data_IF_226705085305
#
_entry.id   IF_226705085305
#
_cell.length_a   1.000
_cell.length_b   1.000
_cell.length_c   1.000
_cell.angle_alpha   90.00
_cell.angle_beta   90.00
_cell.angle_gamma   90.00
#
_symmetry.space_group_name_H-M   'P 1'
#
loop_
_entity.id
_entity.type
_entity.pdbx_description
1 polymer ?
#
# COMPACT_ATOMS: atom_id res chain seq x y z
N UNK A 1 1.09 -8.77 -6.73
CA UNK A 1 0.42 -10.10 -6.68
C UNK A 1 0.79 -11.46 -7.37
N UNK A 2 0.16 -11.34 -8.51
CA UNK A 2 0.61 -12.70 -9.24
C UNK A 2 1.81 -13.23 -9.57
N UNK A 3 3.02 -12.76 -9.55
CA UNK A 3 4.28 -12.89 -9.89
C UNK A 3 4.68 -13.37 -8.31
N UNK A 4 4.20 -12.95 -7.13
CA UNK A 4 4.36 -12.86 -6.09
C UNK A 4 3.91 -14.50 -5.70
N UNK A 5 2.80 -14.62 -5.87
CA UNK A 5 2.04 -15.73 -5.57
C UNK A 5 2.30 -17.32 -6.42
N UNK A 6 3.06 -16.79 -7.66
CA UNK A 6 3.48 -17.67 -8.27
C UNK A 6 5.07 -18.34 -7.88
N UNK A 7 5.65 -17.36 -7.23
CA UNK A 7 6.94 -17.31 -6.49
C UNK A 7 6.88 -17.75 -5.23
N UNK A 8 5.54 -18.26 -4.48
CA UNK A 8 5.06 -18.45 -2.95
C UNK A 8 6.07 -17.28 -2.21
N UNK A 9 6.21 -16.26 -2.35
CA UNK A 9 6.99 -15.30 -1.23
C UNK A 9 5.91 -14.79 -0.69
N UNK A 10 4.53 -15.15 -0.20
CA UNK A 10 3.17 -14.70 0.70
C UNK A 10 3.04 -12.98 0.22
N UNK A 11 3.39 -12.52 -0.40
CA UNK A 11 3.22 -11.14 -0.98
C UNK A 11 2.23 -11.26 -1.69
N UNK A 12 1.24 -11.28 -1.25
CA UNK A 12 -0.03 -11.17 -2.65
C UNK A 12 -0.91 -10.48 -2.04
N UNK A 13 -2.08 -10.19 -2.25
CA UNK A 13 -3.43 -10.05 -1.94
C UNK A 13 -4.56 -10.06 -2.52
N UNK A 14 -5.92 -9.65 -2.18
CA UNK A 14 -6.98 -10.16 -2.28
C UNK A 14 -7.35 -8.32 -2.64
N UNK A 15 -7.63 -7.77 -3.21
CA UNK A 15 -8.42 -6.60 -3.31
C UNK A 15 -9.91 -5.95 -3.53
N UNK A 16 -10.93 -5.94 -2.84
CA UNK A 16 -12.36 -5.82 -3.31
C UNK A 16 -12.72 -4.32 -3.06
N UNK A 17 -13.37 -3.73 -4.10
CA UNK A 17 -13.54 -2.15 -3.93
C UNK A 17 -15.30 -2.14 -4.47
N UNK A 18 -16.20 -1.26 -3.54
CA UNK A 18 -16.92 -0.82 -3.98
C UNK A 18 -17.06 0.97 -4.55
N UNK A 19 -17.28 0.81 -6.01
CA UNK A 19 -17.47 2.38 -6.51
C UNK A 19 -18.31 2.99 -6.27
N UNK A 20 -19.20 4.35 -6.62
CA UNK A 20 -20.10 4.54 -6.91
C UNK A 20 -19.80 6.00 -7.51
N UNK A 21 -20.14 5.95 -8.88
CA UNK A 21 -19.57 7.07 -9.76
C UNK A 21 -18.22 6.95 -10.21
N UNK A 22 -17.14 7.78 -9.99
CA UNK A 22 -15.84 7.83 -9.90
C UNK A 22 -15.60 7.31 -8.77
N UNK A 23 -15.74 7.14 -7.68
CA UNK A 23 -15.40 7.54 -6.27
C UNK A 23 -15.43 6.17 -5.72
N UNK A 24 -14.20 5.66 -5.21
CA UNK A 24 -14.59 4.17 -4.09
C UNK A 24 -14.97 4.51 -2.67
N UNK A 25 -16.26 4.17 -2.22
CA UNK A 25 -16.33 4.46 -1.00
C UNK A 25 -16.55 3.14 -0.17
N UNK A 26 -15.83 1.87 -0.54
CA UNK A 26 -15.83 0.52 0.36
C UNK A 26 -14.57 0.36 -0.10
N UNK A 27 -13.25 -0.27 0.49
CA UNK A 27 -12.02 -0.97 0.42
C UNK A 27 -11.79 -1.94 0.81
N UNK A 28 -11.40 -3.38 0.63
CA UNK A 28 -11.01 -4.30 1.60
C UNK A 28 -9.67 -4.69 0.91
N UNK A 29 -8.74 -5.19 1.71
CA UNK A 29 -7.43 -5.70 0.85
C UNK A 29 -7.12 -6.69 1.87
N UNK A 30 -7.48 -7.96 1.83
CA UNK A 30 -7.29 -9.73 2.20
C UNK A 30 -5.80 -10.16 2.29
N UNK A 31 -4.63 -10.62 3.44
CA UNK A 31 -3.95 -10.68 2.87
C UNK A 31 -3.54 -12.16 3.02
N UNK A 32 -3.88 -13.28 2.25
CA UNK A 32 -4.21 -14.37 2.48
C UNK A 32 -3.10 -15.43 3.65
N UNK A 33 -1.80 -15.02 3.09
CA UNK A 33 -0.91 -15.85 4.01
C UNK A 33 -1.03 -15.60 5.42
N UNK A 34 -1.58 -14.57 6.15
CA UNK A 34 -1.40 -14.30 7.25
C UNK A 34 -2.76 -13.91 7.64
N UNK A 35 -3.57 -14.10 7.29
CA UNK A 35 -5.22 -13.72 7.34
C UNK A 35 -5.85 -12.63 7.74
N UNK A 36 -4.65 -11.04 7.41
CA UNK A 36 -4.93 -9.78 7.62
C UNK A 36 -5.94 -8.88 7.48
N UNK A 37 -7.14 -8.96 6.71
CA UNK A 37 -8.06 -7.70 6.55
C UNK A 37 -7.93 -6.42 6.91
N UNK A 38 -7.78 -5.93 6.08
CA UNK A 38 -7.59 -4.35 6.12
C UNK A 38 -8.80 -3.70 5.22
N UNK A 39 -10.23 -2.80 6.23
CA UNK A 39 -10.94 -1.88 5.13
C UNK A 39 -11.38 -1.08 5.63
N UNK A 40 -11.96 -0.61 4.81
CA UNK A 40 -12.65 0.99 5.09
C UNK A 40 -13.66 1.24 4.34
N UNK A 41 -14.80 2.13 5.32
CA UNK A 41 -16.07 2.71 4.45
C UNK A 41 -16.00 4.29 4.72
N UNK A 42 -16.29 5.06 3.58
CA UNK A 42 -16.03 6.59 3.59
C UNK A 42 -17.15 7.04 4.81
N UNK A 43 -16.05 8.38 5.06
CA UNK A 43 -16.82 8.95 6.14
C UNK A 43 -16.91 7.61 7.66
N UNK A 44 -16.67 6.54 7.81
CA UNK A 44 -16.33 5.98 9.09
C UNK A 44 -15.41 5.56 9.39
N UNK A 45 -14.14 5.90 8.41
CA UNK A 45 -12.35 5.19 8.67
C UNK A 45 -12.14 4.43 8.06
N UNK A 46 -11.03 3.72 8.68
CA UNK A 46 -10.26 2.65 7.62
C UNK A 46 -9.67 1.89 9.21
N UNK A 47 -9.99 0.25 8.55
CA UNK A 47 -9.73 -0.88 10.12
C UNK A 47 -8.85 -1.80 9.34
N UNK A 48 -8.21 -2.49 10.57
CA UNK A 48 -7.16 -3.73 10.30
C UNK A 48 -8.20 -4.97 11.15
N UNK A 49 -8.19 -6.17 11.03
CA UNK A 49 -8.25 -7.27 11.66
C UNK A 49 -7.60 -7.90 11.19
N UNK A 50 -6.49 -8.49 12.52
CA UNK A 50 -5.46 -9.77 12.50
C UNK A 50 -5.43 -10.95 13.32
N UNK A 51 -5.54 -12.25 12.55
CA UNK A 51 -6.18 -13.46 13.45
C UNK A 51 -5.46 -13.26 14.68
N UNK A 52 -3.73 -13.17 14.31
CA UNK A 52 -2.59 -13.06 15.75
C UNK A 52 -2.72 -12.09 16.27
N UNK A 53 -3.77 -10.86 16.43
CA UNK A 53 -4.10 -9.82 17.29
C UNK A 53 -5.18 -10.19 17.73
N UNK A 54 -5.87 -11.51 17.92
CA UNK A 54 -6.93 -11.57 18.77
C UNK A 54 -8.50 -11.28 17.56
N UNK A 55 -8.42 -11.18 16.56
CA UNK A 55 -9.28 -11.03 15.02
C UNK A 55 -10.29 -10.16 15.44
N UNK A 56 -9.90 -9.20 16.03
CA UNK A 56 -10.63 -7.88 16.58
C UNK A 56 -10.53 -6.86 15.51
N UNK A 57 -11.38 -5.70 15.27
CA UNK A 57 -11.16 -4.33 14.40
C UNK A 57 -10.31 -3.59 14.95
N UNK A 58 -9.22 -2.92 14.82
CA UNK A 58 -8.21 -2.38 15.52
C UNK A 58 -8.64 -0.78 14.32
N UNK A 59 -9.12 0.61 14.71
CA UNK A 59 -8.67 1.49 14.03
C UNK A 59 -7.47 1.83 13.38
N UNK A 60 -7.51 2.14 11.86
CA UNK A 60 -6.08 2.77 11.40
C UNK A 60 -5.92 4.28 11.98
N UNK A 61 -4.85 4.64 12.31
CA UNK A 61 -4.74 6.06 11.42
C UNK A 61 -3.40 6.73 11.29
N UNK A 62 -3.81 6.95 10.01
CA UNK A 62 -2.69 7.92 9.11
C UNK A 62 -1.80 9.01 9.97
N UNK A 63 -0.93 9.23 10.68
CA UNK A 63 -0.25 10.37 11.51
C UNK A 63 0.44 11.51 9.45
N UNK A 64 -0.34 12.38 9.76
CA UNK A 64 0.04 13.22 8.40
C UNK A 64 1.19 13.77 8.12
N UNK A 65 1.90 13.24 6.89
CA UNK A 65 3.06 13.71 7.09
C UNK A 65 3.48 15.51 6.48
N UNK A 66 4.00 15.72 7.92
CA UNK A 66 4.56 17.71 7.76
C UNK A 66 5.52 18.00 7.42
N UNK A 67 6.59 17.75 7.49
CA UNK A 67 7.76 17.61 6.27
C UNK A 67 8.46 16.85 5.48
N UNK A 68 9.10 17.67 4.46
CA UNK A 68 9.64 16.44 3.58
C UNK A 68 11.11 17.00 3.79
N UNK A 69 11.30 17.33 4.67
CA UNK A 69 12.78 17.70 5.50
C UNK A 69 13.19 16.49 6.50
N UNK A 70 12.05 16.06 6.88
CA UNK A 70 11.95 14.61 7.88
C UNK A 70 13.16 13.95 7.18
N UNK A 71 14.16 14.14 8.45
CA UNK A 71 15.09 12.69 8.25
C UNK A 71 14.66 11.45 8.61
N UNK A 72 15.44 10.14 8.09
CA UNK A 72 14.55 8.48 8.52
C UNK A 72 13.53 8.46 7.92
N UNK A 73 12.87 9.29 7.14
CA UNK A 73 11.55 8.16 6.34
C UNK A 73 11.39 7.12 5.55
N UNK A 74 10.66 6.70 6.00
CA UNK A 74 10.65 5.34 5.56
C UNK A 74 9.75 5.21 3.98
N UNK A 75 10.55 5.21 3.05
CA UNK A 75 10.01 4.79 1.80
C UNK A 75 10.19 3.61 1.56
N UNK A 76 8.76 2.87 0.92
CA UNK A 76 8.00 1.83 0.01
C UNK A 76 8.80 1.41 -1.19
N UNK A 77 10.05 0.72 -1.26
CA UNK A 77 10.28 0.35 -3.18
C UNK A 77 9.87 -0.98 -3.44
N UNK A 78 9.19 -1.03 -5.03
CA UNK A 78 9.09 -2.17 -5.42
C UNK A 78 10.33 -2.98 -5.56
N UNK A 79 10.00 -4.53 -5.62
CA UNK A 79 10.77 -5.20 -5.82
C UNK A 79 11.68 -5.00 -7.26
N UNK A 80 10.68 -4.47 -7.81
CA UNK A 80 10.98 -5.01 -9.54
C UNK A 80 11.44 -3.68 -10.43
N UNK A 81 11.38 -2.83 -10.30
CA UNK A 81 11.28 -1.29 -10.54
C UNK A 81 12.45 -0.52 -9.36
N UNK A 82 13.46 -0.29 -9.63
CA UNK A 82 14.22 0.79 -9.27
C UNK A 82 14.58 1.62 -10.57
N UNK A 83 13.38 2.16 -11.02
CA UNK A 83 13.78 3.14 -12.41
C UNK A 83 15.00 4.40 -12.38
N UNK A 84 15.51 5.31 -12.97
CA UNK A 84 16.25 6.53 -13.01
C UNK A 84 15.41 7.43 -11.92
N UNK A 85 14.16 7.40 -12.28
CA UNK A 85 13.54 8.58 -12.11
C UNK A 85 12.90 8.40 -10.40
N UNK A 86 12.77 7.00 -9.79
CA UNK A 86 12.67 6.22 -8.52
C UNK A 86 14.08 6.68 -7.58
N UNK A 87 15.19 6.88 -8.05
CA UNK A 87 15.74 7.00 -7.46
C UNK A 87 16.28 8.36 -7.49
N UNK A 88 16.07 9.26 -8.82
CA UNK A 88 15.79 10.64 -8.20
C UNK A 88 14.80 11.39 -7.51
N UNK A 89 13.87 10.88 -7.27
CA UNK A 89 13.08 10.89 -6.18
C UNK A 89 13.29 10.46 -5.06
N UNK A 90 14.11 9.44 -4.68
CA UNK A 90 14.67 9.14 -3.15
C UNK A 90 15.58 10.09 -3.07
N UNK A 91 16.23 10.63 -3.84
CA UNK A 91 17.72 11.41 -3.95
C UNK A 91 17.39 12.77 -3.15
N UNK A 92 15.91 13.22 -3.13
CA UNK A 92 15.29 14.62 -2.34
C UNK A 92 14.94 14.01 -0.31
N UNK A 93 15.52 13.18 -0.26
CA UNK A 93 15.13 12.91 1.30
C UNK A 93 16.24 12.33 1.47
N UNK A 94 16.26 13.26 3.26
CA UNK A 94 17.25 12.92 4.09
C UNK A 94 17.61 11.53 4.84
N UNK A 95 18.72 10.72 4.66
CA UNK A 95 18.90 9.23 5.14
C UNK A 95 17.15 8.65 5.43
N UNK A 96 16.98 8.23 3.86
CA UNK A 96 15.88 7.42 3.87
C UNK A 96 15.48 6.16 4.25
N UNK A 97 14.85 5.54 5.26
CA UNK A 97 14.76 3.77 5.03
C UNK A 97 13.95 3.30 3.94
N UNK A 98 14.28 1.65 3.52
CA UNK A 98 13.58 1.28 2.28
C UNK A 98 12.80 0.29 3.47
N UNK A 99 11.55 -0.08 2.64
CA UNK A 99 10.62 -1.28 3.07
C UNK A 99 10.20 -1.88 1.28
N UNK A 100 10.89 -3.22 1.31
CA UNK A 100 10.65 -3.55 -0.14
C UNK A 100 9.59 -4.88 -0.29
N UNK A 101 8.21 -4.30 -0.69
CA UNK A 101 6.82 -5.08 -0.56
C UNK A 101 6.74 -5.49 -2.01
N UNK A 102 6.07 -6.25 -2.09
CA UNK A 102 4.47 -6.52 -3.42
C UNK A 102 3.44 -6.55 -3.46
N UNK A 103 2.97 -6.63 -4.35
CA UNK A 103 1.07 -6.19 -4.22
C UNK A 103 0.49 -4.80 -3.98
N UNK A 104 -0.62 -4.90 -3.25
CA UNK A 104 -1.59 -3.81 -2.80
C UNK A 104 -0.89 -3.95 -0.67
N UNK A 105 -0.07 -4.55 -0.72
CA UNK A 105 0.24 -4.39 1.07
C UNK A 105 1.40 -3.31 0.81
N UNK A 106 1.68 -2.59 0.42
CA UNK A 106 2.34 -1.26 0.43
C UNK A 106 1.30 -0.32 0.57
N UNK A 107 0.30 -0.56 0.53
CA UNK A 107 -1.21 0.81 1.01
C UNK A 107 -1.11 0.31 2.30
N UNK A 108 -1.10 -0.94 2.93
CA UNK A 108 -1.38 -1.32 4.16
C UNK A 108 -0.21 -0.96 5.23
N UNK A 109 0.99 -1.09 4.45
CA UNK A 109 2.35 -0.44 5.35
C UNK A 109 2.20 1.33 6.18
N UNK A 110 1.42 1.88 4.74
CA UNK A 110 1.26 3.29 5.04
C UNK A 110 -0.48 3.60 5.69
N UNK A 111 -0.85 2.69 5.82
CA UNK A 111 -2.22 2.44 6.31
C UNK A 111 -1.98 2.48 8.20
N UNK A 112 -1.19 1.85 8.64
CA UNK A 112 -0.31 1.35 9.78
C UNK A 112 1.04 2.47 10.00
N UNK A 113 1.33 3.01 9.35
CA UNK A 113 2.13 4.18 9.84
C UNK A 113 3.54 4.05 9.72
N UNK A 114 3.75 2.65 9.06
CA UNK A 114 5.27 1.54 9.05
C UNK A 114 5.91 2.02 8.31
N UNK A 115 5.34 3.07 7.48
CA UNK A 115 5.74 3.72 6.01
C UNK A 115 5.02 4.86 6.01
N UNK A 116 6.00 6.06 5.57
CA UNK A 116 5.36 7.16 5.10
C UNK A 116 5.25 7.33 3.12
N UNK A 117 6.17 7.42 2.30
CA UNK A 117 6.18 7.78 0.69
C UNK A 117 6.24 5.97 0.18
N UNK A 118 5.28 5.47 -0.50
CA UNK A 118 5.37 5.29 -1.61
C UNK A 118 5.45 5.40 -2.91
N UNK A 119 6.44 5.66 -3.46
CA UNK A 119 6.71 6.33 -4.78
C UNK A 119 6.03 5.07 -6.12
N UNK A 120 5.13 5.32 -6.71
CA UNK A 120 5.10 4.97 -8.40
C UNK A 120 5.11 5.55 -9.28
N UNK A 121 6.43 5.75 -9.95
CA UNK A 121 6.72 6.44 -10.99
C UNK A 121 6.89 5.85 -12.12
N UNK A 122 6.83 4.31 -12.39
CA UNK A 122 7.19 3.61 -13.06
C UNK A 122 5.62 4.23 -13.96
N UNK A 123 5.24 3.59 -15.34
CA UNK A 123 3.85 3.61 -16.25
C UNK A 123 3.56 1.69 -15.82
N UNK A 124 2.47 2.24 -15.74
CA UNK A 124 1.17 1.24 -15.14
C UNK A 124 0.55 0.45 -16.13
N UNK A 125 0.33 -0.43 -17.14
CA UNK A 125 -0.37 -0.98 -18.25
C UNK A 125 -1.77 -0.84 -17.20
N UNK A 126 -3.15 -0.43 -17.50
CA UNK A 126 -3.97 0.65 -17.40
C UNK A 126 -4.80 -1.20 -18.14
N UNK A 127 -5.01 -2.02 -17.40
CA UNK A 127 -6.15 -2.79 -18.67
C UNK A 127 -7.21 -2.53 -18.57
N UNK A 128 -7.62 -2.04 -19.97
CA UNK A 128 -8.35 -1.91 -20.72
C UNK A 128 -9.53 -1.28 -20.42
N UNK A 129 -9.54 0.17 -20.21
CA UNK A 129 -10.97 1.32 -20.31
C UNK A 129 -10.83 1.78 -21.44
N UNK A 130 -10.12 1.78 -23.11
CA UNK A 130 -10.30 2.43 -23.65
C UNK A 130 -11.69 2.70 -23.70
N UNK A 131 -12.98 3.94 -23.19
CA UNK A 131 -13.65 4.68 -23.14
C UNK A 131 -14.13 4.82 -24.77
N UNK A 132 -15.06 4.08 -25.46
CA UNK A 132 -15.56 4.96 -26.72
C UNK A 132 -16.70 5.37 -25.96
#
# INVERSE_FOLDING_TARGET
>A
GTKEFIKRNGQFATNIALVRGQEPVVGVVQVPCTGDTYWAVKGKGAFVRKPAEGDTDRRLECTPFEDRKQKGLTIIVSRRHRSAETEAFIAQYDEPKFIQLGSSLKFTKIAENEAHIYPRLAPVSEGRLQRE
#
